data_IF_378335410482
#
_entry.id   IF_378335410482
#
_cell.length_a   1.000
_cell.length_b   1.000
_cell.length_c   1.000
_cell.angle_alpha   90.00
_cell.angle_beta   90.00
_cell.angle_gamma   90.00
#
_symmetry.space_group_name_H-M   'P 1'
#
loop_
_entity.id
_entity.type
_entity.pdbx_description
1 polymer ?
#
# COMPACT_ATOMS: atom_id res chain seq x y z
N UNK A 1 10.45 -29.67 56.27
CA UNK A 1 10.26 -30.25 54.30
C UNK A 1 9.07 -28.78 54.40
N UNK A 2 9.92 -28.05 53.93
CA UNK A 2 9.08 -26.55 53.67
C UNK A 2 8.88 -26.54 52.01
N UNK A 3 7.33 -26.81 51.72
CA UNK A 3 7.75 -26.74 50.22
C UNK A 3 7.88 -25.12 49.51
N UNK A 4 8.83 -25.31 48.81
CA UNK A 4 8.73 -23.65 48.03
C UNK A 4 8.16 -23.68 46.62
N UNK A 5 7.75 -23.20 46.89
CA UNK A 5 6.03 -22.49 45.53
C UNK A 5 7.58 -22.05 44.80
N UNK A 6 7.43 -22.36 43.38
CA UNK A 6 7.73 -21.29 42.16
C UNK A 6 7.34 -19.71 42.37
N UNK A 7 8.23 -18.87 42.20
CA UNK A 7 7.91 -17.26 42.23
C UNK A 7 7.89 -17.58 40.48
N UNK A 8 6.74 -17.89 39.61
CA UNK A 8 6.47 -17.25 38.12
C UNK A 8 6.54 -15.81 38.40
N UNK A 9 7.96 -15.37 38.23
CA UNK A 9 8.53 -13.84 37.80
C UNK A 9 7.70 -13.84 36.26
N UNK A 10 6.38 -12.96 36.40
CA UNK A 10 6.14 -12.32 34.99
C UNK A 10 7.11 -11.89 34.43
N UNK A 11 7.30 -11.88 32.85
CA UNK A 11 8.52 -11.04 32.16
C UNK A 11 8.03 -9.51 32.70
N UNK A 12 9.18 -8.48 32.68
CA UNK A 12 9.13 -7.05 32.68
C UNK A 12 8.15 -6.81 31.59
N UNK A 13 7.32 -5.74 31.80
CA UNK A 13 6.36 -5.18 31.06
C UNK A 13 7.02 -4.47 30.11
N UNK A 14 8.19 -3.79 30.23
CA UNK A 14 8.81 -3.44 28.35
C UNK A 14 9.42 -4.53 27.97
N UNK A 15 9.53 -5.46 28.16
CA UNK A 15 9.74 -6.57 27.31
C UNK A 15 8.62 -7.27 26.43
N UNK A 16 7.10 -7.12 26.98
CA UNK A 16 6.34 -7.45 26.82
C UNK A 16 5.19 -6.36 25.62
N UNK A 17 6.34 -5.18 25.99
CA UNK A 17 5.54 -4.14 25.03
C UNK A 17 6.19 -4.18 23.85
N UNK A 18 7.43 -4.07 23.69
CA UNK A 18 8.37 -4.30 22.74
C UNK A 18 8.31 -5.24 21.85
N UNK A 19 7.70 -6.52 22.15
CA UNK A 19 6.87 -7.45 21.75
C UNK A 19 5.80 -7.61 20.69
N UNK A 20 4.98 -7.01 21.39
CA UNK A 20 3.97 -6.13 21.03
C UNK A 20 4.06 -5.23 19.64
N UNK A 21 5.16 -4.00 19.48
CA UNK A 21 5.31 -3.12 18.68
C UNK A 21 6.00 -3.56 17.87
N UNK A 22 7.25 -5.28 17.66
CA UNK A 22 7.77 -5.84 17.13
C UNK A 22 6.07 -6.66 15.93
N UNK A 23 5.56 -6.95 16.76
CA UNK A 23 4.06 -7.64 16.35
C UNK A 23 3.90 -7.21 15.69
N UNK A 24 2.94 -5.56 15.65
CA UNK A 24 2.09 -5.12 14.68
C UNK A 24 3.20 -4.88 13.69
N UNK A 25 4.73 -4.08 13.72
CA UNK A 25 5.56 -3.54 12.73
C UNK A 25 5.44 -5.03 11.88
N UNK A 26 5.68 -6.07 12.07
CA UNK A 26 5.67 -6.77 11.10
C UNK A 26 4.57 -7.23 10.42
N UNK A 27 3.32 -6.69 10.38
CA UNK A 27 2.08 -6.95 10.06
C UNK A 27 2.33 -5.78 8.44
N UNK A 28 2.80 -4.64 9.00
CA UNK A 28 2.91 -3.65 8.14
C UNK A 28 4.41 -3.85 7.04
N UNK A 29 5.04 -4.45 7.53
CA UNK A 29 6.09 -5.07 6.72
C UNK A 29 6.29 -5.29 5.33
N UNK A 30 6.49 -4.78 4.75
CA UNK A 30 6.24 -5.95 3.00
C UNK A 30 7.65 -6.28 2.82
N UNK A 31 7.77 -7.22 2.41
CA UNK A 31 8.91 -7.69 1.26
C UNK A 31 9.37 -7.55 0.03
N UNK A 32 10.40 -7.48 -0.40
CA UNK A 32 10.22 -6.95 -1.82
C UNK A 32 9.81 -8.05 -2.67
N UNK A 33 9.69 -9.21 -2.40
CA UNK A 33 8.65 -10.51 -2.80
C UNK A 33 7.49 -10.09 -3.42
N UNK A 34 6.70 -9.81 -1.41
CA UNK A 34 5.26 -9.23 -1.63
C UNK A 34 4.93 -8.02 -2.64
N UNK A 35 5.78 -6.91 -2.68
CA UNK A 35 5.82 -6.39 -3.46
C UNK A 35 5.35 -6.04 -4.75
N UNK A 36 6.15 -7.23 -5.81
CA UNK A 36 6.51 -7.98 -7.26
C UNK A 36 5.22 -8.67 -7.17
N UNK A 37 4.85 -8.92 -6.00
CA UNK A 37 3.17 -10.03 -6.31
C UNK A 37 1.82 -9.00 -6.23
N UNK A 38 2.22 -7.79 -5.03
CA UNK A 38 0.83 -6.55 -5.94
C UNK A 38 1.40 -5.85 -6.84
N UNK A 39 2.23 -5.56 -7.43
CA UNK A 39 2.65 -4.96 -8.84
C UNK A 39 1.81 -5.97 -10.02
N UNK A 40 2.31 -7.58 -9.94
CA UNK A 40 1.56 -8.45 -11.22
C UNK A 40 0.31 -8.37 -11.16
N UNK A 41 -0.77 -8.30 -9.39
CA UNK A 41 -1.87 -7.91 -9.87
C UNK A 41 -2.42 -6.76 -9.80
N UNK A 42 -1.71 -5.74 -9.52
CA UNK A 42 -2.12 -4.87 -10.45
C UNK A 42 -1.89 -4.39 -11.22
N UNK A 43 -1.28 -4.95 -12.07
CA UNK A 43 -0.87 -5.19 -13.88
C UNK A 43 -1.61 -5.46 -14.32
N UNK A 44 -2.37 -6.63 -13.88
CA UNK A 44 -3.73 -7.76 -14.13
C UNK A 44 -5.15 -6.75 -13.89
N UNK A 45 -4.93 -5.92 -13.00
CA UNK A 45 -6.20 -5.19 -12.53
C UNK A 45 -6.68 -3.99 -13.58
N UNK A 46 -5.26 -3.48 -13.76
CA UNK A 46 -5.33 -2.49 -15.16
C UNK A 46 -5.53 -3.18 -16.34
N UNK A 47 -5.16 -4.26 -16.55
CA UNK A 47 -5.64 -4.94 -17.65
C UNK A 47 -7.26 -5.13 -18.10
N UNK A 48 -7.64 -5.82 -16.97
CA UNK A 48 -9.08 -5.62 -17.00
C UNK A 48 -9.82 -4.84 -17.10
N UNK A 49 -9.04 -3.46 -16.13
CA UNK A 49 -10.04 -2.09 -16.55
C UNK A 49 -10.52 -1.38 -17.74
N UNK A 50 -9.36 -1.50 -18.72
CA UNK A 50 -9.33 -1.60 -20.37
C UNK A 50 -10.23 -2.18 -21.23
N UNK A 51 -10.47 -3.44 -20.54
CA UNK A 51 -11.35 -4.49 -21.55
C UNK A 51 -12.16 -4.20 -21.23
N UNK A 52 -13.22 -4.46 -19.72
CA UNK A 52 -14.39 -4.19 -19.58
C UNK A 52 -14.83 -3.35 -18.64
N UNK A 53 -16.23 -2.77 -18.52
CA UNK A 53 -16.29 -1.60 -18.13
C UNK A 53 -17.23 -2.06 -16.45
N UNK A 54 -16.88 -1.27 -16.09
CA UNK A 54 -17.69 -1.37 -14.01
C UNK A 54 -16.42 -2.20 -13.17
N UNK A 55 -15.02 -2.12 -13.65
CA UNK A 55 -14.24 -2.90 -12.71
C UNK A 55 -13.79 -1.51 -11.60
N UNK A 56 -12.62 -2.01 -10.44
CA UNK A 56 -12.84 -1.45 -9.45
C UNK A 56 -11.53 -0.24 -10.13
N UNK A 57 -10.68 -0.69 -11.13
CA UNK A 57 -10.10 0.23 -11.40
C UNK A 57 -10.52 0.75 -13.14
N UNK A 58 -11.14 1.64 -13.34
CA UNK A 58 -12.32 1.85 -14.50
C UNK A 58 -11.35 1.97 -15.80
N UNK A 59 -9.88 2.67 -15.44
CA UNK A 59 -9.03 2.77 -16.78
C UNK A 59 -9.47 4.37 -17.71
N UNK A 60 -10.12 5.23 -17.01
CA UNK A 60 -11.06 5.83 -18.04
C UNK A 60 -10.27 6.82 -19.17
N UNK A 61 -10.58 6.65 -20.00
CA UNK A 61 -10.08 7.46 -21.08
C UNK A 61 -10.49 8.76 -21.06
N UNK A 62 -8.78 9.97 -21.04
CA UNK A 62 -8.86 11.40 -20.97
C UNK A 62 -9.31 12.28 -22.16
N UNK A 63 -9.02 11.54 -23.29
CA UNK A 63 -8.96 11.95 -24.43
C UNK A 63 -7.84 13.04 -25.11
N UNK A 64 -6.54 12.60 -23.98
CA UNK A 64 -5.56 13.29 -24.73
C UNK A 64 -4.62 12.19 -25.22
N UNK A 65 -4.39 12.69 -26.48
CA UNK A 65 -4.22 11.39 -27.59
C UNK A 65 -2.64 11.41 -28.17
N UNK A 66 -1.56 12.58 -27.34
CA UNK A 66 -0.08 12.82 -27.42
C UNK A 66 0.22 13.38 -26.29
N UNK A 67 1.90 13.54 -26.59
CA UNK A 67 2.26 14.11 -25.98
C UNK A 67 2.26 15.42 -26.24
N UNK A 68 2.63 16.64 -25.55
CA UNK A 68 3.35 17.76 -25.79
C UNK A 68 4.67 17.72 -26.45
N UNK A 69 4.48 18.84 -27.45
CA UNK A 69 5.74 18.75 -28.38
C UNK A 69 6.60 19.48 -28.02
N UNK A 70 6.13 20.91 -27.29
CA UNK A 70 6.63 21.66 -26.57
C UNK A 70 7.14 23.05 -27.50
N UNK A 71 6.22 23.04 -28.70
CA UNK A 71 6.04 24.27 -29.74
C UNK A 71 4.59 24.49 -29.81
N UNK A 72 3.88 24.24 -28.74
CA UNK A 72 3.01 24.89 -28.57
C UNK A 72 2.81 26.11 -27.96
N UNK A 73 2.03 27.64 -28.41
CA UNK A 73 1.67 28.80 -28.42
C UNK A 73 0.30 29.19 -27.89
N UNK A 74 0.42 30.05 -27.00
CA UNK A 74 -0.92 30.85 -26.94
C UNK A 74 -1.05 31.20 -25.95
N UNK A 75 -2.21 32.22 -25.44
CA UNK A 75 -2.47 31.92 -23.08
C UNK A 75 -3.51 31.07 -23.21
N UNK A 76 -3.22 29.95 -22.04
CA UNK A 76 -4.56 29.51 -21.90
C UNK A 76 -4.97 29.57 -19.96
N UNK A 77 -6.36 29.34 -20.26
CA UNK A 77 -6.65 29.85 -18.73
C UNK A 77 -6.64 28.46 -17.99
N UNK A 78 -6.35 28.10 -17.06
CA UNK A 78 -6.76 26.47 -16.42
C UNK A 78 -7.40 27.23 -15.25
N UNK A 79 -8.67 26.24 -14.70
CA UNK A 79 -9.81 26.21 -13.71
C UNK A 79 -8.77 25.03 -13.01
N UNK A 80 -8.85 24.94 -11.49
CA UNK A 80 -8.75 23.88 -10.90
C UNK A 80 -9.89 23.83 -9.49
N UNK A 81 -10.68 22.58 -9.59
CA UNK A 81 -11.90 22.54 -8.68
C UNK A 81 -11.80 21.08 -8.37
N UNK A 82 -10.82 20.93 -6.99
CA UNK A 82 -9.91 19.50 -6.89
C UNK A 82 -10.93 19.48 -4.70
#
# INVERSE_FOLDING_TARGET
MANSSPTTTAPPLVFQMSDYLRRYESLFVLTPQRMRIIVDVFEETLDKGLKEPGQIVPMIPTFVFGRPTGDEKGDFLAVDLG
#
